data_IF_312530815108
#
_entry.id   IF_312530815108
#
_cell.length_a   1.000
_cell.length_b   1.000
_cell.length_c   1.000
_cell.angle_alpha   90.00
_cell.angle_beta   90.00
_cell.angle_gamma   90.00
#
_symmetry.space_group_name_H-M   'P 1'
#
loop_
_entity.id
_entity.type
_entity.pdbx_description
1 polymer ?
#
# COMPACT_ATOMS: atom_id res chain seq x y z
N UNK A 1 29.91 2.66 -14.85
CA UNK A 1 29.18 1.76 -13.92
C UNK A 1 28.30 0.68 -14.53
N UNK A 2 28.38 -0.26 -14.96
CA UNK A 2 28.18 -1.49 -15.33
C UNK A 2 26.55 -1.64 -15.11
N UNK A 3 25.40 -1.40 -16.21
CA UNK A 3 24.28 -2.00 -15.56
C UNK A 3 23.80 -2.69 -15.41
N UNK A 4 24.01 -3.79 -14.23
CA UNK A 4 23.87 -4.94 -13.52
C UNK A 4 22.77 -5.60 -13.78
N UNK A 5 22.63 -6.19 -14.98
CA UNK A 5 21.38 -6.99 -15.14
C UNK A 5 20.72 -7.69 -13.95
N UNK A 6 19.43 -6.79 -13.99
CA UNK A 6 18.72 -7.73 -12.82
C UNK A 6 17.14 -8.52 -13.27
N UNK A 7 17.69 -9.79 -13.21
CA UNK A 7 16.66 -10.58 -13.01
C UNK A 7 15.50 -11.16 -12.13
N UNK A 8 14.10 -11.49 -12.54
CA UNK A 8 13.04 -11.61 -11.67
C UNK A 8 12.69 -13.25 -12.14
N UNK A 9 12.36 -13.72 -10.99
CA UNK A 9 12.18 -15.02 -10.56
C UNK A 9 10.61 -15.20 -9.89
N UNK A 10 9.83 -15.46 -10.13
CA UNK A 10 8.56 -15.53 -9.42
C UNK A 10 7.83 -17.04 -9.34
N UNK A 11 7.31 -17.25 -7.98
CA UNK A 11 7.33 -18.28 -7.34
C UNK A 11 5.82 -18.15 -6.68
N UNK A 12 5.60 -19.38 -6.56
CA UNK A 12 3.93 -19.33 -5.85
C UNK A 12 2.68 -18.80 -6.56
N UNK A 13 2.91 -18.75 -8.33
CA UNK A 13 2.11 -17.94 -8.50
C UNK A 13 0.51 -18.66 -8.58
N UNK A 14 -0.30 -17.65 -7.95
CA UNK A 14 -1.78 -17.79 -8.02
C UNK A 14 -2.72 -16.90 -8.73
N UNK A 15 -3.90 -17.35 -9.65
CA UNK A 15 -4.64 -16.72 -10.24
C UNK A 15 -5.97 -16.12 -9.07
N UNK A 16 -6.17 -15.51 -9.09
CA UNK A 16 -7.73 -15.43 -7.65
C UNK A 16 -8.53 -14.25 -8.00
N UNK A 17 -9.53 -14.63 -8.93
CA UNK A 17 -10.74 -14.20 -9.51
C UNK A 17 -11.55 -13.18 -8.74
N UNK A 18 -11.26 -13.67 -7.02
CA UNK A 18 -12.55 -13.49 -6.91
C UNK A 18 -11.95 -11.60 -6.44
N UNK A 19 -11.00 -11.20 -6.23
CA UNK A 19 -10.21 -10.10 -6.38
C UNK A 19 -9.66 -9.42 -7.49
N UNK A 20 -9.76 -10.30 -8.43
CA UNK A 20 -9.19 -9.84 -9.75
C UNK A 20 -8.15 -9.41 -9.95
N UNK A 21 -7.08 -10.54 -9.30
CA UNK A 21 -5.83 -10.28 -9.30
C UNK A 21 -4.89 -11.53 -9.21
N UNK A 22 -3.72 -11.45 -10.26
CA UNK A 22 -2.26 -12.51 -9.77
C UNK A 22 -1.28 -12.35 -8.59
N UNK A 23 -1.05 -13.35 -7.62
CA UNK A 23 -0.77 -12.69 -6.85
C UNK A 23 0.77 -14.01 -6.72
N UNK A 24 1.47 -13.22 -6.31
CA UNK A 24 3.21 -14.15 -6.43
C UNK A 24 4.06 -13.48 -5.38
N UNK A 25 5.21 -14.74 -4.90
CA UNK A 25 6.30 -13.83 -4.42
C UNK A 25 7.24 -14.05 -5.74
N UNK A 26 8.15 -12.71 -5.37
CA UNK A 26 9.18 -12.27 -6.14
C UNK A 26 10.65 -12.21 -5.91
N UNK A 27 11.05 -13.03 -6.69
CA UNK A 27 12.74 -13.57 -6.03
C UNK A 27 13.41 -12.40 -7.00
N UNK A 28 14.14 -10.78 -6.75
CA UNK A 28 14.60 -10.35 -7.46
C UNK A 28 16.89 -10.55 -6.93
N UNK A 29 16.78 -11.43 -8.45
CA UNK A 29 18.57 -11.25 -8.46
C UNK A 29 19.42 -10.08 -8.97
N UNK A 30 19.80 -9.55 -8.36
CA UNK A 30 20.55 -8.24 -8.58
C UNK A 30 21.49 -7.99 -8.23
N UNK A 31 22.64 -9.17 -8.60
CA UNK A 31 24.51 -9.53 -8.33
C UNK A 31 25.27 -7.68 -8.42
N UNK A 32 25.86 -7.56 -7.56
CA UNK A 32 26.79 -6.47 -7.61
C UNK A 32 26.11 -4.93 -7.87
N UNK A 33 24.68 -5.37 -7.48
CA UNK A 33 23.75 -3.75 -7.52
C UNK A 33 23.19 -4.16 -5.93
N UNK A 34 23.37 -2.52 -5.78
CA UNK A 34 22.26 -2.01 -4.68
C UNK A 34 20.90 -2.33 -4.58
N UNK A 35 19.79 -2.18 -3.41
CA UNK A 35 18.35 -2.78 -3.77
C UNK A 35 17.62 -2.13 -4.87
N UNK A 36 17.15 -2.90 -5.51
CA UNK A 36 16.28 -2.29 -6.56
C UNK A 36 14.78 -1.62 -6.11
N UNK A 37 14.85 -0.56 -7.08
CA UNK A 37 13.88 0.40 -6.70
C UNK A 37 12.17 -0.27 -7.04
N UNK A 38 10.99 -0.13 -6.05
CA UNK A 38 9.76 -0.55 -6.36
C UNK A 38 9.63 -0.22 -7.66
N UNK A 39 9.69 1.14 -8.09
CA UNK A 39 9.29 1.89 -9.46
C UNK A 39 9.93 0.62 -10.61
N UNK A 40 11.11 0.59 -11.02
CA UNK A 40 11.78 -0.08 -11.77
C UNK A 40 11.21 -1.34 -11.54
N UNK A 41 10.91 -2.48 -10.13
CA UNK A 41 10.22 -3.76 -10.65
C UNK A 41 8.84 -3.61 -11.26
N UNK A 42 7.66 -2.83 -10.90
CA UNK A 42 6.70 -2.45 -11.74
C UNK A 42 6.91 -2.53 -13.16
N UNK A 43 7.80 -1.56 -13.69
CA UNK A 43 8.18 -1.23 -15.26
C UNK A 43 8.29 -3.37 -15.60
N UNK A 44 9.74 -3.54 -14.86
CA UNK A 44 9.93 -5.13 -15.16
C UNK A 44 8.74 -5.98 -15.23
N UNK A 45 8.01 -6.33 -14.46
CA UNK A 45 6.83 -6.93 -14.00
C UNK A 45 5.88 -6.74 -15.20
N UNK A 46 5.67 -5.19 -15.73
CA UNK A 46 4.69 -5.34 -16.53
C UNK A 46 4.77 -5.57 -17.91
N UNK A 47 6.12 -5.92 -18.28
CA UNK A 47 6.85 -6.26 -19.58
C UNK A 47 6.76 -7.90 -19.36
N UNK A 48 7.26 -8.38 -18.18
CA UNK A 48 6.80 -9.75 -18.06
C UNK A 48 5.63 -10.48 -18.36
N UNK A 49 5.19 -9.45 -17.72
CA UNK A 49 3.93 -10.45 -17.73
C UNK A 49 2.82 -9.56 -18.55
N UNK A 50 2.64 -8.52 -19.65
CA UNK A 50 2.14 -7.96 -20.36
C UNK A 50 1.05 -6.79 -19.52
N UNK A 51 1.54 -6.64 -18.66
CA UNK A 51 0.31 -6.00 -18.09
C UNK A 51 0.72 -4.45 -17.52
N UNK A 52 -0.34 -3.74 -17.25
CA UNK A 52 0.28 -1.94 -16.92
C UNK A 52 0.77 -1.78 -15.80
N UNK A 53 2.04 -0.76 -15.64
CA UNK A 53 2.47 -0.61 -14.49
C UNK A 53 2.04 -0.09 -13.78
N UNK A 54 0.68 0.64 -14.02
CA UNK A 54 -0.44 1.12 -12.83
C UNK A 54 -1.17 -0.02 -12.45
N UNK A 55 -1.40 -1.43 -12.78
CA UNK A 55 -1.97 -2.71 -12.17
C UNK A 55 -1.32 -3.43 -10.83
N UNK A 56 0.32 -2.89 -10.74
CA UNK A 56 0.99 -3.63 -10.34
C UNK A 56 1.30 -3.18 -9.02
N UNK A 57 1.29 -4.09 -7.90
CA UNK A 57 1.45 -3.69 -6.33
C UNK A 57 2.49 -4.61 -5.99
N UNK A 58 3.66 -3.88 -5.66
CA UNK A 58 4.95 -4.49 -4.96
C UNK A 58 5.39 -3.95 -3.62
N UNK A 59 5.35 -4.95 -2.57
CA UNK A 59 5.49 -4.56 -1.29
C UNK A 59 6.69 -5.86 -0.54
N UNK A 60 6.78 -5.87 0.66
CA UNK A 60 7.46 -6.67 1.67
C UNK A 60 8.88 -7.10 1.39
N UNK A 61 9.40 -6.25 0.30
CA UNK A 61 10.71 -6.48 -0.14
C UNK A 61 11.75 -6.33 1.07
N UNK A 62 12.36 -7.60 1.23
CA UNK A 62 13.80 -7.72 1.95
C UNK A 62 14.37 -8.14 1.65
N UNK A 63 16.11 -8.11 1.68
CA UNK A 63 16.86 -8.50 0.71
C UNK A 63 17.77 -9.44 2.10
N UNK A 64 18.22 -10.14 1.36
CA UNK A 64 18.75 -11.41 2.03
C UNK A 64 20.53 -10.80 2.48
N UNK A 65 21.09 -11.31 3.26
CA UNK A 65 22.21 -11.07 4.15
C UNK A 65 23.49 -11.48 3.18
N UNK A 66 24.19 -10.39 2.69
CA UNK A 66 25.10 -10.64 1.89
C UNK A 66 24.76 -9.90 0.46
N UNK A 67 23.38 -9.61 0.21
CA UNK A 67 22.73 -9.05 -1.11
C UNK A 67 22.74 -9.99 -2.02
N UNK A 68 22.69 -9.27 -3.30
CA UNK A 68 22.54 -10.32 -4.23
C UNK A 68 21.18 -10.43 -4.83
N UNK A 69 20.45 -10.70 -3.95
CA UNK A 69 18.65 -11.45 -3.63
C UNK A 69 18.37 -10.80 -2.90
N UNK A 70 17.11 -10.01 -3.16
CA UNK A 70 15.70 -9.71 -2.24
C UNK A 70 14.77 -10.37 -2.67
N UNK A 71 13.34 -10.80 -1.78
CA UNK A 71 12.53 -11.75 -1.61
C UNK A 71 10.92 -10.71 -1.49
N UNK A 72 10.20 -10.23 -2.35
CA UNK A 72 8.84 -9.65 -1.85
C UNK A 72 7.96 -10.07 -2.32
N UNK A 73 6.87 -9.47 -2.41
CA UNK A 73 5.42 -9.84 -2.79
C UNK A 73 5.11 -9.40 -4.40
N UNK A 74 3.88 -9.92 -5.14
CA UNK A 74 3.58 -8.47 -6.27
C UNK A 74 1.85 -9.15 -5.99
N UNK A 75 1.46 -8.33 -6.73
CA UNK A 75 0.08 -8.57 -7.43
C UNK A 75 -0.50 -7.81 -8.71
N UNK A 76 -0.67 -8.34 -9.29
CA UNK A 76 -1.23 -7.46 -10.73
C UNK A 76 -2.58 -7.86 -10.63
N UNK A 77 -3.50 -6.69 -10.68
CA UNK A 77 -4.50 -6.71 -10.99
C UNK A 77 -4.89 -6.86 -12.57
N UNK A 78 -6.39 -6.82 -12.67
CA UNK A 78 -6.84 -6.87 -13.81
C UNK A 78 -7.22 -5.98 -14.37
N UNK A 79 -7.64 -4.86 -13.60
CA UNK A 79 -7.99 -3.28 -13.58
C UNK A 79 -7.14 -2.38 -12.85
N UNK A 80 -6.78 -1.00 -13.46
CA UNK A 80 -6.50 -0.12 -12.34
C UNK A 80 -8.07 0.39 -10.98
N UNK A 81 -9.03 -0.03 -11.72
CA UNK A 81 -10.18 0.14 -10.83
C UNK A 81 -10.37 -0.82 -9.56
N UNK A 82 -9.92 -2.12 -10.02
CA UNK A 82 -9.95 -3.15 -9.21
C UNK A 82 -8.43 -2.91 -8.33
N UNK A 83 -7.39 -2.72 -8.63
CA UNK A 83 -6.53 -2.20 -7.46
C UNK A 83 -6.89 -1.34 -6.22
N UNK A 84 -7.28 -0.09 -7.01
CA UNK A 84 -8.16 0.81 -6.29
C UNK A 84 -9.16 0.56 -5.26
N UNK A 85 -9.94 -0.63 -5.59
CA UNK A 85 -10.67 -1.08 -4.56
C UNK A 85 -10.45 -2.31 -3.74
N UNK A 86 -9.53 -2.95 -4.11
CA UNK A 86 -9.00 -3.88 -3.43
C UNK A 86 -7.69 -4.14 -2.28
N UNK A 87 -6.71 -2.68 -2.75
CA UNK A 87 -5.37 -2.22 -2.28
C UNK A 87 -5.96 -1.59 -0.82
N UNK A 88 -4.92 -1.89 -0.11
CA UNK A 88 -4.79 -1.07 1.63
C UNK A 88 -4.54 -0.16 1.04
N UNK A 89 -5.79 1.41 1.59
CA UNK A 89 -4.97 2.72 1.11
C UNK A 89 -3.86 2.99 1.35
N UNK A 90 -3.32 2.49 2.31
CA UNK A 90 -1.56 3.31 2.68
C UNK A 90 -1.14 2.75 1.80
N UNK A 91 -0.93 1.59 0.79
CA UNK A 91 -0.23 1.30 -0.57
C UNK A 91 -0.57 2.24 -2.15
N UNK A 92 -1.88 2.35 -1.71
CA UNK A 92 -2.50 3.47 -2.84
C UNK A 92 -2.07 4.73 -2.50
N UNK A 93 -1.69 5.27 -1.39
CA UNK A 93 -0.78 6.36 -1.35
C UNK A 93 0.86 6.29 -1.48
N UNK A 94 1.49 5.40 -1.23
CA UNK A 94 2.89 5.07 -1.63
C UNK A 94 2.59 4.88 -3.31
N UNK A 95 2.42 4.64 -3.97
CA UNK A 95 2.15 4.57 -5.20
C UNK A 95 1.18 6.18 -5.60
N UNK A 96 1.05 6.79 -5.55
CA UNK A 96 0.41 8.05 -5.84
C UNK A 96 -0.98 8.14 -6.25
N UNK A 97 -1.72 6.49 -5.96
CA UNK A 97 -2.95 6.81 -6.29
C UNK A 97 -3.84 7.08 -5.34
N UNK A 98 -3.57 7.52 -4.01
CA UNK A 98 -4.38 8.05 -3.37
C UNK A 98 -4.19 9.08 -2.80
N UNK A 99 -4.91 10.35 -2.09
CA UNK A 99 -4.21 10.71 -1.41
C UNK A 99 -4.30 10.61 0.73
N UNK A 100 -3.22 11.25 1.04
CA UNK A 100 -2.80 10.86 2.49
C UNK A 100 -4.41 11.21 2.98
N UNK A 101 -5.15 10.29 3.84
CA UNK A 101 -6.28 10.58 4.93
C UNK A 101 -5.65 11.56 6.02
N UNK A 102 -6.13 12.88 6.04
CA UNK A 102 -5.85 13.76 6.84
C UNK A 102 -7.06 13.45 7.90
N UNK A 103 -6.92 13.01 9.37
CA UNK A 103 -7.60 12.68 10.15
C UNK A 103 -6.78 13.27 11.62
N UNK A 104 -7.44 13.87 12.51
CA UNK A 104 -7.13 13.89 13.39
C UNK A 104 -6.43 12.68 14.78
N UNK A 105 -5.64 13.13 15.56
CA UNK A 105 -4.92 11.98 16.04
C UNK A 105 -5.50 11.56 16.79
N UNK A 106 -5.49 9.55 16.91
CA UNK A 106 -6.15 8.86 17.93
C UNK A 106 -6.40 9.29 18.83
N UNK A 107 -5.77 10.27 19.50
CA UNK A 107 -5.94 10.31 21.27
C UNK A 107 -7.02 11.53 21.14
N UNK A 108 -6.92 12.38 19.92
CA UNK A 108 -8.15 13.71 20.21
C UNK A 108 -9.27 12.58 19.59
N UNK A 109 -9.67 12.10 18.80
CA UNK A 109 -10.85 11.44 18.48
C UNK A 109 -11.71 10.54 19.55
N UNK A 110 -10.34 9.71 20.27
CA UNK A 110 -10.90 9.25 21.81
C UNK A 110 -11.72 10.79 22.64
N UNK A 111 -10.92 11.38 22.81
CA UNK A 111 -11.12 12.63 23.77
C UNK A 111 -12.35 12.89 23.24
N UNK A 112 -12.75 13.90 22.48
CA UNK A 112 -14.06 13.82 21.67
C UNK A 112 -15.20 12.92 21.44
N UNK A 113 -14.59 11.81 21.53
CA UNK A 113 -15.64 10.84 21.57
C UNK A 113 -16.52 10.60 23.31
N UNK A 114 -15.40 10.59 24.08
CA UNK A 114 -15.90 10.34 25.40
C UNK A 114 -16.69 11.69 25.63
N UNK A 115 -16.13 13.07 25.33
CA UNK A 115 -16.68 14.67 25.52
C UNK A 115 -17.91 13.90 24.94
N UNK A 116 -18.60 13.78 23.75
CA UNK A 116 -19.35 13.24 23.57
C UNK A 116 -20.80 12.14 23.74
N UNK A 117 -19.84 11.25 24.73
CA UNK A 117 -20.46 10.36 25.54
C UNK A 117 -21.37 11.25 26.76
N UNK A 118 -21.21 11.78 27.39
CA UNK A 118 -21.29 12.78 28.74
C UNK A 118 -22.64 13.58 28.24
N UNK A 119 -23.14 13.77 26.69
CA UNK A 119 -24.21 14.72 26.43
C UNK A 119 -25.11 13.59 26.10
N UNK A 120 -26.40 14.04 25.93
CA UNK A 120 -28.00 13.59 25.17
C UNK A 120 -28.21 14.24 23.94
N UNK A 121 -29.08 14.04 23.26
CA UNK A 121 -29.62 14.28 22.05
C UNK A 121 -28.84 15.10 21.50
N UNK A 122 -29.75 16.08 20.70
CA UNK A 122 -28.96 17.57 20.41
C UNK A 122 -28.19 18.41 21.18
N UNK A 123 -27.60 17.86 22.26
CA UNK A 123 -26.51 18.57 23.08
C UNK A 123 -25.18 17.98 22.46
N UNK A 124 -25.26 16.61 22.08
CA UNK A 124 -23.98 16.35 21.43
C UNK A 124 -23.74 16.66 19.73
N UNK A 125 -24.56 17.31 19.20
CA UNK A 125 -23.85 18.32 18.08
C UNK A 125 -23.50 19.67 18.78
N UNK A 126 -24.66 20.31 19.63
CA UNK A 126 -23.98 21.88 20.09
C UNK A 126 -23.35 21.98 20.74
N UNK A 127 -22.79 20.59 21.46
CA UNK A 127 -21.22 21.01 22.42
C UNK A 127 -22.13 21.20 23.62
N UNK A 128 -21.40 21.69 25.05
CA UNK A 128 -21.96 21.91 26.04
C UNK A 128 -22.08 23.71 25.90
N UNK A 129 -23.42 24.01 26.15
CA UNK A 129 -24.01 25.60 26.35
C UNK A 129 -23.03 25.99 27.16
N UNK A 130 -22.21 26.98 27.12
CA UNK A 130 -21.85 27.81 27.81
C UNK A 130 -22.68 28.12 28.88
N UNK A 131 -22.38 27.73 30.02
CA UNK A 131 -23.39 27.87 31.55
C UNK A 131 -22.89 29.77 31.57
N UNK A 132 -23.49 31.07 30.99
CA UNK A 132 -23.22 31.89 31.87
C UNK A 132 -22.93 31.99 33.29
N UNK A 133 -21.85 32.19 33.38
CA UNK A 133 -21.42 32.09 34.58
C UNK A 133 -21.72 33.59 35.43
N UNK A 134 -22.96 34.06 36.16
CA UNK A 134 -23.27 34.61 36.72
C UNK A 134 -22.39 35.65 37.33
#
# INVERSE_FOLDING_TARGET
>A
MSDSQVTLRTRKFIRNPLLGRRQMVVDVLHPNRANVSKDELRTKLAELYKAKKDEISVFGFRTQFGGGKSTGFALIYESNEAMKKFEPHYRLVRVGMANKIEKASRQQRKQRKNRGKTMRGTAKTKGASKKDKK
#
